data_IF_324995189077
#
_entry.id   IF_324995189077
#
_cell.length_a   1.000
_cell.length_b   1.000
_cell.length_c   1.000
_cell.angle_alpha   90.00
_cell.angle_beta   90.00
_cell.angle_gamma   90.00
#
_symmetry.space_group_name_H-M   'P 1'
#
loop_
_entity.id
_entity.type
_entity.pdbx_description
1 polymer ?
#
# COMPACT_ATOMS: atom_id res chain seq x y z
N UNK A 1 -18.99 -1.27 7.39
CA UNK A 1 -19.04 -2.53 6.43
C UNK A 1 -17.71 -3.55 7.17
N UNK A 2 -17.84 -4.41 7.87
CA UNK A 2 -16.87 -5.45 8.38
C UNK A 2 -16.30 -6.38 7.02
N UNK A 3 -15.18 -6.38 6.31
CA UNK A 3 -14.94 -7.20 5.34
C UNK A 3 -14.84 -8.22 6.77
N UNK A 4 -15.74 -9.26 6.47
CA UNK A 4 -15.21 -10.55 7.11
C UNK A 4 -14.83 -11.78 6.27
N UNK A 5 -13.48 -11.49 5.88
CA UNK A 5 -12.19 -12.29 5.52
C UNK A 5 -13.28 -13.93 5.81
N UNK A 6 -14.13 -14.16 5.09
CA UNK A 6 -14.29 -15.69 5.35
C UNK A 6 -12.78 -16.54 4.14
N UNK A 7 -12.08 -17.23 5.56
CA UNK A 7 -10.94 -18.05 4.99
C UNK A 7 -11.02 -18.66 3.27
N UNK A 8 -11.99 -18.86 3.41
CA UNK A 8 -13.01 -19.86 1.84
C UNK A 8 -12.74 -18.61 0.43
N UNK A 9 -11.65 -18.97 -0.10
CA UNK A 9 -11.97 -18.56 -1.20
C UNK A 9 -12.58 -18.38 -2.34
N UNK A 10 -13.50 -19.60 -2.15
CA UNK A 10 -14.32 -19.74 -2.97
C UNK A 10 -15.48 -19.02 -2.61
N UNK A 11 -15.88 -18.25 -1.53
CA UNK A 11 -17.33 -17.38 -1.08
C UNK A 11 -16.78 -15.99 -1.83
N UNK A 12 -15.40 -15.78 -1.51
CA UNK A 12 -15.08 -14.29 -1.69
C UNK A 12 -14.46 -13.94 -2.62
N UNK A 13 -14.30 -15.13 -4.26
CA UNK A 13 -13.58 -14.50 -5.48
C UNK A 13 -14.84 -14.14 -5.94
N UNK A 14 -15.99 -14.81 -6.17
CA UNK A 14 -16.89 -14.70 -6.94
C UNK A 14 -18.07 -13.49 -7.13
N UNK A 15 -18.26 -12.64 -5.30
CA UNK A 15 -18.55 -11.15 -5.13
C UNK A 15 -17.28 -10.58 -5.42
N UNK A 16 -16.01 -10.86 -4.65
CA UNK A 16 -15.24 -9.68 -5.30
C UNK A 16 -14.72 -9.78 -7.06
N UNK A 17 -15.03 -10.05 -8.05
CA UNK A 17 -14.93 -10.73 -9.30
C UNK A 17 -16.05 -9.57 -9.77
N UNK A 18 -17.47 -10.02 -9.18
CA UNK A 18 -18.44 -9.05 -10.06
C UNK A 18 -18.36 -7.45 -9.14
N UNK A 19 -18.10 -7.08 -8.18
CA UNK A 19 -17.64 -5.77 -7.96
C UNK A 19 -16.63 -5.15 -8.63
N UNK A 20 -15.61 -5.85 -8.80
CA UNK A 20 -14.19 -5.69 -10.00
C UNK A 20 -14.48 -5.23 -11.03
N UNK A 21 -15.28 -6.20 -12.21
CA UNK A 21 -16.14 -5.98 -13.72
C UNK A 21 -16.83 -4.98 -13.61
N UNK A 22 -18.26 -4.65 -12.24
CA UNK A 22 -18.74 -3.56 -12.54
C UNK A 22 -18.31 -2.10 -12.34
N UNK A 23 -16.71 -2.00 -11.87
CA UNK A 23 -16.06 -0.92 -11.18
C UNK A 23 -15.35 -0.62 -12.41
N UNK A 24 -14.98 -1.63 -13.23
CA UNK A 24 -14.47 -1.38 -14.73
C UNK A 24 -15.32 -0.85 -16.10
N UNK A 25 -16.51 -1.15 -15.50
CA UNK A 25 -17.72 -0.94 -16.41
C UNK A 25 -18.16 0.36 -16.10
N UNK A 26 -18.08 1.12 -14.57
CA UNK A 26 -18.39 2.19 -14.29
C UNK A 26 -17.00 3.33 -15.29
N UNK A 27 -15.93 2.97 -15.05
CA UNK A 27 -14.94 3.70 -15.43
C UNK A 27 -14.74 3.49 -17.21
N UNK A 28 -15.24 2.93 -18.02
CA UNK A 28 -15.33 2.39 -19.41
C UNK A 28 -16.71 3.58 -19.44
N UNK A 29 -17.68 3.98 -18.96
CA UNK A 29 -18.88 4.48 -18.86
C UNK A 29 -17.87 6.36 -18.99
N UNK A 30 -17.85 6.41 -18.14
CA UNK A 30 -17.21 7.64 -17.51
C UNK A 30 -15.79 8.01 -18.45
N UNK A 31 -14.54 7.18 -19.04
CA UNK A 31 -14.30 7.32 -20.15
C UNK A 31 -14.87 7.20 -21.83
N UNK A 32 -16.17 6.73 -22.14
CA UNK A 32 -17.06 6.85 -22.82
C UNK A 32 -17.61 8.38 -23.04
N UNK A 33 -18.55 8.83 -21.93
CA UNK A 33 -19.22 10.26 -21.77
C UNK A 33 -18.08 11.11 -22.01
N UNK A 34 -17.09 11.38 -21.33
CA UNK A 34 -15.70 12.15 -21.66
C UNK A 34 -15.38 12.09 -23.09
N UNK A 35 -15.59 11.14 -23.90
CA UNK A 35 -15.05 11.12 -25.12
C UNK A 35 -16.36 11.75 -25.51
N UNK A 36 -17.65 11.39 -25.70
CA UNK A 36 -18.60 12.27 -26.47
C UNK A 36 -18.89 13.90 -26.00
N UNK A 37 -18.12 14.17 -24.52
CA UNK A 37 -18.37 15.93 -24.69
C UNK A 37 -16.70 16.42 -25.25
N UNK A 38 -15.41 15.88 -25.54
CA UNK A 38 -14.19 16.31 -25.70
C UNK A 38 -13.53 15.35 -26.80
N UNK A 39 -14.37 14.73 -27.91
CA UNK A 39 -14.27 13.80 -28.77
C UNK A 39 -13.48 12.74 -28.78
N UNK A 40 -13.60 11.65 -29.52
CA UNK A 40 -12.68 10.52 -29.06
C UNK A 40 -11.52 10.37 -29.84
N UNK A 41 -10.08 10.90 -29.11
CA UNK A 41 -9.01 10.95 -29.56
C UNK A 41 -8.18 9.64 -29.26
N UNK A 42 -7.13 9.41 -30.15
CA UNK A 42 -6.80 7.85 -29.73
C UNK A 42 -6.35 7.13 -28.72
N UNK A 43 -6.18 7.90 -27.64
CA UNK A 43 -5.71 7.73 -26.10
C UNK A 43 -7.09 7.29 -25.97
N UNK A 44 -8.00 8.22 -25.75
CA UNK A 44 -9.59 7.34 -25.27
C UNK A 44 -9.87 6.21 -25.69
N UNK A 45 -9.62 6.11 -27.02
CA UNK A 45 -10.14 4.65 -27.96
C UNK A 45 -9.18 3.56 -27.10
N UNK A 46 -7.61 3.77 -26.51
CA UNK A 46 -6.89 2.89 -26.37
C UNK A 46 -7.50 2.83 -24.84
N UNK A 47 -7.35 4.03 -24.29
CA UNK A 47 -8.21 3.03 -22.96
C UNK A 47 -9.17 2.72 -23.04
N UNK A 48 -10.33 3.03 -23.75
CA UNK A 48 -11.55 2.33 -23.74
C UNK A 48 -11.28 0.51 -24.33
N UNK A 49 -10.50 0.98 -24.94
CA UNK A 49 -10.37 -1.04 -25.66
C UNK A 49 -9.39 -1.73 -24.20
N UNK A 50 -8.36 -0.80 -23.55
CA UNK A 50 -8.03 -1.77 -22.50
C UNK A 50 -9.16 -2.34 -21.32
N UNK A 51 -9.64 -1.27 -21.07
CA UNK A 51 -10.43 -1.17 -20.07
C UNK A 51 -12.26 -1.96 -20.81
N UNK A 52 -12.14 -2.41 -21.90
CA UNK A 52 -13.09 -3.39 -22.40
C UNK A 52 -12.62 -4.76 -22.61
N UNK A 53 -11.28 -5.00 -22.29
CA UNK A 53 -10.40 -6.25 -22.12
C UNK A 53 -10.22 -6.86 -21.08
N UNK A 54 -10.17 -5.49 -20.00
CA UNK A 54 -10.48 -6.00 -18.89
C UNK A 54 -11.90 -6.57 -18.45
N UNK A 55 -12.63 -6.14 -18.88
CA UNK A 55 -14.30 -6.49 -18.67
C UNK A 55 -14.51 -7.76 -19.23
N UNK A 56 -14.48 -7.96 -20.34
CA UNK A 56 -14.26 -9.49 -20.49
C UNK A 56 -13.42 -10.25 -19.87
N UNK A 57 -12.30 -9.96 -19.65
CA UNK A 57 -12.03 -11.23 -18.80
C UNK A 57 -12.21 -11.28 -17.17
N UNK A 58 -12.43 -10.26 -16.99
CA UNK A 58 -13.45 -10.34 -15.61
C UNK A 58 -14.93 -10.85 -15.52
N UNK A 59 -15.21 -10.30 -16.26
CA UNK A 59 -16.58 -11.31 -16.72
C UNK A 59 -16.72 -12.50 -17.71
N UNK A 60 -15.27 -12.80 -18.16
CA UNK A 60 -15.62 -14.06 -18.70
C UNK A 60 -15.58 -15.13 -17.55
N UNK A 61 -14.10 -14.98 -16.67
CA UNK A 61 -13.93 -15.53 -15.52
C UNK A 61 -14.88 -15.50 -14.27
N UNK A 62 -15.98 -14.60 -14.12
CA UNK A 62 -17.55 -14.77 -13.61
C UNK A 62 -18.03 -15.55 -13.84
N UNK A 63 -18.69 -15.47 -15.37
CA UNK A 63 -19.18 -16.66 -15.96
C UNK A 63 -18.96 -17.97 -15.70
N UNK A 64 -17.05 -18.40 -16.45
CA UNK A 64 -17.12 -19.30 -16.09
C UNK A 64 -17.29 -20.44 -14.97
N UNK A 65 -17.12 -19.21 -13.92
CA UNK A 65 -17.60 -20.07 -12.47
C UNK A 65 -18.70 -20.07 -12.09
N UNK A 66 -19.95 -19.31 -12.47
CA UNK A 66 -21.41 -19.43 -12.07
C UNK A 66 -21.86 -20.85 -13.57
N UNK A 67 -21.25 -20.69 -14.64
CA UNK A 67 -21.65 -22.17 -15.42
C UNK A 67 -20.89 -23.51 -14.61
N UNK A 68 -20.32 -23.34 -13.82
CA UNK A 68 -19.17 -24.08 -13.08
C UNK A 68 -18.40 -24.80 -14.52
N UNK A 69 -18.48 -23.69 -14.87
CA UNK A 69 -16.97 -24.53 -16.26
C UNK A 69 -15.70 -24.15 -15.61
N UNK A 70 -15.03 -23.58 -14.35
CA UNK A 70 -14.14 -23.12 -13.75
C UNK A 70 -14.23 -23.68 -12.18
N UNK A 71 -13.57 -23.87 -11.36
CA UNK A 71 -13.45 -24.00 -10.04
C UNK A 71 -13.47 -22.87 -9.09
N UNK A 72 -13.79 -22.44 -8.20
CA UNK A 72 -13.81 -21.15 -7.82
C UNK A 72 -12.35 -21.78 -6.93
N UNK A 73 -11.47 -21.55 -6.95
CA UNK A 73 -10.74 -22.32 -6.33
C UNK A 73 -9.10 -21.53 -6.44
N UNK A 74 -7.93 -21.25 -5.32
CA UNK A 74 -6.81 -20.37 -5.57
C UNK A 74 -6.49 -20.69 -7.06
N UNK A 75 -6.25 -21.23 -7.42
CA UNK A 75 -5.96 -21.35 -9.38
C UNK A 75 -6.68 -19.71 -9.75
N UNK A 76 -8.03 -19.15 -9.55
CA UNK A 76 -7.89 -18.69 -9.98
C UNK A 76 -7.49 -17.16 -10.13
N UNK A 77 -6.32 -17.24 -8.84
CA UNK A 77 -5.48 -16.16 -8.74
C UNK A 77 -4.78 -15.48 -10.17
N UNK A 78 -4.52 -16.55 -10.96
CA UNK A 78 -4.20 -15.81 -12.29
C UNK A 78 -4.27 -14.94 -13.13
N UNK A 79 -6.09 -15.74 -13.15
CA UNK A 79 -6.66 -14.23 -13.73
C UNK A 79 -6.07 -12.62 -13.13
N UNK A 80 -6.10 -12.34 -12.00
CA UNK A 80 -5.70 -11.16 -11.27
C UNK A 80 -3.94 -10.65 -12.04
N UNK A 81 -3.46 -11.51 -12.75
CA UNK A 81 -2.00 -11.18 -12.96
C UNK A 81 -1.93 -10.65 -14.58
N UNK A 82 -3.03 -10.86 -15.37
CA UNK A 82 -3.57 -11.17 -16.41
C UNK A 82 -3.81 -9.22 -16.74
N UNK A 83 -4.30 -8.04 -15.90
CA UNK A 83 -4.63 -6.71 -16.41
C UNK A 83 -3.09 -6.01 -16.49
N UNK A 84 -2.25 -6.85 -15.53
CA UNK A 84 -0.89 -6.00 -15.64
C UNK A 84 -0.52 -6.05 -16.89
N UNK A 85 -0.05 -7.65 -17.64
CA UNK A 85 0.50 -8.02 -18.83
C UNK A 85 -0.64 -6.99 -19.85
N UNK A 86 -1.73 -7.06 -19.76
CA UNK A 86 -2.70 -6.31 -20.86
C UNK A 86 -2.34 -4.87 -20.99
N UNK A 87 -2.17 -3.81 -19.17
CA UNK A 87 -1.45 -2.90 -19.14
C UNK A 87 -0.33 -2.39 -20.07
N UNK A 88 0.87 -3.51 -19.50
CA UNK A 88 2.12 -3.10 -20.01
C UNK A 88 2.43 -3.44 -21.57
N UNK A 89 0.88 -4.27 -22.57
CA UNK A 89 1.08 -3.75 -23.77
C UNK A 89 0.80 -2.50 -24.19
N UNK A 90 -0.76 -2.18 -23.81
CA UNK A 90 -1.62 -0.59 -23.93
C UNK A 90 -0.39 0.61 -23.74
N UNK A 91 1.00 0.93 -22.75
CA UNK A 91 1.19 1.70 -22.31
C UNK A 91 1.79 2.61 -23.40
N UNK A 92 2.27 1.79 -24.87
CA UNK A 92 2.94 2.51 -25.42
C UNK A 92 1.99 3.27 -26.93
N UNK A 93 0.19 2.89 -26.55
CA UNK A 93 -0.31 4.00 -27.18
C UNK A 93 -1.06 4.90 -26.24
N UNK A 94 -0.79 5.32 -25.29
CA UNK A 94 -1.09 5.92 -24.73
C UNK A 94 -0.19 7.36 -24.20
N UNK A 95 -0.63 8.49 -24.59
CA UNK A 95 -0.12 9.64 -24.04
C UNK A 95 0.16 10.30 -22.75
N UNK A 96 1.46 10.56 -22.47
CA UNK A 96 1.65 10.65 -21.22
C UNK A 96 0.75 11.95 -20.64
N UNK A 97 -0.19 12.37 -20.92
CA UNK A 97 -0.88 13.24 -20.35
C UNK A 97 -1.13 13.70 -19.00
N UNK A 98 0.06 14.62 -18.15
CA UNK A 98 0.06 14.73 -16.75
C UNK A 98 -1.02 15.12 -16.18
N UNK A 99 -1.38 13.85 -15.22
CA UNK A 99 -2.23 14.12 -14.47
C UNK A 99 -1.78 15.39 -13.56
N UNK A 100 -3.18 15.40 -12.64
CA UNK A 100 -3.04 16.37 -11.78
C UNK A 100 -1.82 15.55 -11.19
N UNK A 101 -1.13 16.25 -10.54
CA UNK A 101 -0.47 15.65 -9.37
C UNK A 101 -1.05 15.83 -7.72
N UNK A 102 -1.14 17.18 -7.31
CA UNK A 102 -1.72 17.11 -6.15
C UNK A 102 -3.07 16.71 -6.17
N UNK A 103 -3.58 16.22 -6.78
CA UNK A 103 -5.16 15.19 -7.01
C UNK A 103 -4.71 13.77 -6.93
N UNK A 104 -3.75 13.47 -7.75
CA UNK A 104 -2.99 11.72 -7.54
C UNK A 104 -2.68 11.77 -6.15
N UNK A 105 -1.55 12.07 -5.51
CA UNK A 105 -1.43 12.74 -3.60
C UNK A 105 -2.28 12.30 -2.90
N UNK A 106 -3.48 13.00 -3.35
CA UNK A 106 -4.20 13.31 -1.99
C UNK A 106 -4.75 11.87 -2.21
N UNK A 107 -5.33 11.09 -3.71
CA UNK A 107 -5.97 9.69 -3.57
C UNK A 107 -5.21 8.60 -3.06
N UNK A 108 -3.75 8.79 -3.18
CA UNK A 108 -2.93 8.12 -3.00
C UNK A 108 -3.03 7.76 -1.60
N UNK A 109 -3.35 9.06 -0.73
CA UNK A 109 -3.02 9.17 0.72
C UNK A 109 -4.35 8.71 1.50
N UNK A 110 -5.52 8.93 0.47
CA UNK A 110 -6.48 8.30 1.30
C UNK A 110 -6.56 6.57 1.03
N UNK A 111 -6.39 5.94 -0.18
CA UNK A 111 -6.98 4.71 0.01
C UNK A 111 -5.26 3.97 1.18
N UNK A 112 -4.42 4.80 1.47
CA UNK A 112 -3.40 4.34 2.32
C UNK A 112 -4.16 4.78 4.20
N UNK A 113 -4.80 5.84 3.67
CA UNK A 113 -5.44 6.13 5.37
C UNK A 113 -6.63 4.99 5.69
N UNK A 114 -6.82 4.28 4.68
CA UNK A 114 -8.32 3.30 4.63
C UNK A 114 -7.65 2.09 4.72
N UNK A 115 -6.52 1.83 4.08
CA UNK A 115 -5.76 0.80 4.50
C UNK A 115 -5.04 0.30 6.21
N UNK A 116 -4.53 1.55 6.65
CA UNK A 116 -4.14 1.59 8.04
C UNK A 116 -5.47 1.29 8.56
N UNK A 117 -7.08 1.78 8.62
CA UNK A 117 -8.01 1.70 9.30
C UNK A 117 -8.47 0.21 9.29
N UNK A 118 -7.97 -0.47 8.24
CA UNK A 118 -8.24 -1.95 8.32
C UNK A 118 -7.37 -3.11 8.87
N UNK A 119 -6.33 -2.06 8.66
CA UNK A 119 -4.71 -2.73 9.81
C UNK A 119 -5.36 -2.67 11.34
N UNK A 120 -5.93 -1.71 11.63
CA UNK A 120 -6.10 -1.50 13.22
C UNK A 120 -7.49 -2.51 13.66
N UNK A 121 -7.85 -2.37 12.11
CA UNK A 121 -9.42 -3.61 12.76
C UNK A 121 -8.79 -4.39 13.26
N UNK A 122 -8.10 -5.04 12.36
CA UNK A 122 -7.65 -6.48 12.54
C UNK A 122 -6.56 -6.64 13.73
N UNK A 123 -6.06 -5.71 14.35
CA UNK A 123 -5.31 -5.46 15.69
C UNK A 123 -6.39 -5.69 16.58
N UNK A 124 -7.46 -4.95 16.69
CA UNK A 124 -8.52 -5.16 17.66
C UNK A 124 -9.45 -6.37 17.85
N UNK A 125 -9.23 -6.99 16.62
CA UNK A 125 -10.06 -8.44 16.07
C UNK A 125 -9.11 -9.61 16.94
N UNK A 126 -7.92 -9.55 16.96
CA UNK A 126 -6.77 -10.45 16.90
C UNK A 126 -6.28 -10.25 18.32
N UNK A 127 -6.14 -9.11 18.73
CA UNK A 127 -5.25 -8.45 20.08
C UNK A 127 -6.64 -8.10 21.03
N UNK A 128 -7.76 -8.31 21.66
CA UNK A 128 -8.51 -7.76 22.57
C UNK A 128 -8.52 -6.88 23.29
N UNK A 129 -8.43 -5.75 24.09
CA UNK A 129 -7.93 -5.03 25.01
C UNK A 129 -8.38 -6.02 26.19
N UNK A 130 -8.99 -6.42 26.61
CA UNK A 130 -9.89 -6.90 27.78
C UNK A 130 -9.40 -8.60 27.47
N UNK A 131 -8.75 -8.54 26.81
CA UNK A 131 -7.57 -10.42 26.82
C UNK A 131 -6.30 -10.36 27.23
N UNK A 132 -5.92 -9.01 25.93
CA UNK A 132 -4.58 -9.09 25.80
C UNK A 132 -3.93 -7.73 25.66
N UNK A 133 -4.31 -6.98 26.95
CA UNK A 133 -4.48 -5.72 26.99
C UNK A 133 -2.78 -5.04 26.31
N UNK A 134 -1.97 -5.81 26.91
CA UNK A 134 -0.70 -5.49 26.52
C UNK A 134 -0.25 -5.43 25.22
N UNK A 135 -0.19 -6.92 24.32
CA UNK A 135 0.16 -6.68 22.99
C UNK A 135 -0.93 -5.84 21.95
N UNK A 136 -1.99 -6.04 22.91
CA UNK A 136 -2.67 -5.15 21.88
C UNK A 136 -2.24 -3.40 22.07
N UNK A 137 -2.43 -2.80 22.87
CA UNK A 137 -1.18 -1.57 23.39
C UNK A 137 -0.20 -1.34 22.36
N UNK A 138 0.70 -2.67 22.37
CA UNK A 138 1.94 -2.65 22.26
C UNK A 138 2.29 -2.56 20.43
N UNK A 139 0.59 -3.09 20.23
CA UNK A 139 0.68 -3.38 18.34
C UNK A 139 -0.04 -2.11 18.09
N UNK A 140 -0.91 -1.12 18.47
CA UNK A 140 -1.45 -0.02 18.32
C UNK A 140 -0.83 1.16 18.35
N UNK A 141 0.26 1.07 19.22
CA UNK A 141 1.23 2.55 19.56
C UNK A 141 2.09 2.14 18.12
N UNK A 142 2.75 0.89 17.78
CA UNK A 142 3.39 0.60 16.80
C UNK A 142 2.53 1.08 15.10
N UNK A 143 1.73 0.93 15.04
CA UNK A 143 0.70 0.86 14.09
C UNK A 143 0.48 2.46 14.01
N UNK A 144 0.18 3.06 15.29
CA UNK A 144 0.09 4.78 15.40
C UNK A 144 1.60 5.37 14.91
N UNK A 145 2.54 4.86 15.34
CA UNK A 145 3.99 5.41 14.85
C UNK A 145 3.84 5.17 13.86
N UNK A 146 3.61 4.60 12.88
CA UNK A 146 4.28 4.12 11.67
C UNK A 146 3.19 4.96 10.42
N UNK A 147 1.96 4.82 11.26
CA UNK A 147 0.92 6.35 10.52
C UNK A 147 1.63 7.91 10.77
N UNK A 148 2.06 8.27 12.16
CA UNK A 148 2.66 9.43 11.63
C UNK A 148 3.64 9.20 10.74
N UNK A 149 5.25 7.99 11.08
CA UNK A 149 6.05 8.17 9.75
C UNK A 149 5.82 8.43 8.78
N UNK A 150 4.72 7.89 8.13
CA UNK A 150 3.68 7.68 6.61
C UNK A 150 3.17 9.54 6.34
N UNK A 151 2.45 9.93 7.44
CA UNK A 151 2.28 11.06 6.90
C UNK A 151 3.17 12.57 6.98
N UNK A 152 3.91 11.99 8.16
CA UNK A 152 5.05 13.10 7.87
C UNK A 152 5.67 13.08 6.47
N UNK A 153 6.27 12.13 6.15
CA UNK A 153 7.11 12.19 4.86
C UNK A 153 5.91 11.83 3.97
N UNK A 154 4.71 11.81 3.33
CA UNK A 154 3.39 12.20 2.42
C UNK A 154 2.98 13.36 2.10
N UNK A 155 2.26 13.65 3.58
CA UNK A 155 1.47 15.16 3.85
C UNK A 155 2.46 16.73 3.99
N UNK A 156 3.38 16.25 4.91
CA UNK A 156 4.26 17.30 5.57
C UNK A 156 5.45 17.43 4.05
N UNK A 157 5.76 16.78 3.51
CA UNK A 157 7.22 16.51 3.19
C UNK A 157 6.93 16.63 1.41
N UNK A 158 6.14 16.28 0.51
CA UNK A 158 5.66 15.99 -0.49
C UNK A 158 5.86 17.88 -1.38
N UNK A 159 5.95 18.03 -2.18
CA UNK A 159 5.63 19.48 -2.87
C UNK A 159 4.89 19.21 -3.79
N UNK A 160 3.61 19.59 -3.48
CA UNK A 160 2.37 19.79 -3.82
C UNK A 160 1.82 20.14 -5.06
N UNK A 161 3.17 21.33 -5.22
CA UNK A 161 3.19 22.26 -6.47
C UNK A 161 4.17 21.58 -7.63
N UNK A 162 4.59 20.25 -7.69
CA UNK A 162 5.00 20.03 -8.76
C UNK A 162 4.64 19.67 -9.61
N UNK A 163 4.77 20.05 -10.59
CA UNK A 163 4.63 19.26 -12.45
C UNK A 163 5.31 18.48 -12.76
N UNK A 164 5.31 16.80 -11.66
CA UNK A 164 6.10 15.83 -12.01
C UNK A 164 4.89 14.48 -12.17
N UNK A 165 5.71 13.90 -13.24
CA UNK A 165 5.11 12.35 -13.64
C UNK A 165 4.53 11.76 -11.96
N UNK A 166 3.47 11.16 -12.15
CA UNK A 166 2.65 10.84 -10.74
C UNK A 166 2.92 9.37 -10.91
N UNK A 167 3.87 8.45 -11.82
CA UNK A 167 3.78 7.39 -11.84
C UNK A 167 4.64 6.82 -10.91
N UNK A 168 5.85 7.50 -10.52
CA UNK A 168 6.45 6.80 -9.15
C UNK A 168 5.86 6.91 -8.15
N UNK A 169 5.08 7.83 -7.85
CA UNK A 169 4.21 8.32 -6.38
C UNK A 169 3.40 7.02 -6.56
N UNK A 170 2.80 6.72 -7.67
CA UNK A 170 1.49 5.35 -7.68
C UNK A 170 2.26 4.22 -7.41
N UNK A 171 3.06 3.66 -7.71
CA UNK A 171 4.17 2.57 -7.66
C UNK A 171 4.86 2.99 -5.94
N UNK A 172 5.01 3.96 -5.36
CA UNK A 172 5.70 3.82 -4.32
C UNK A 172 4.17 3.42 -2.98
N UNK A 173 2.65 4.13 -3.42
CA UNK A 173 2.02 3.86 -2.29
C UNK A 173 1.45 2.66 -2.90
N UNK A 174 1.39 1.75 -3.72
CA UNK A 174 1.14 0.66 -4.05
C UNK A 174 1.56 -0.35 -3.04
N UNK A 175 3.32 -0.30 -3.26
CA UNK A 175 4.05 -0.58 -2.05
C UNK A 175 4.13 -0.31 -1.26
N UNK A 176 3.54 0.95 -0.36
CA UNK A 176 3.32 1.15 1.00
C UNK A 176 1.56 0.09 1.17
N UNK A 177 0.91 0.42 0.58
CA UNK A 177 -0.28 -0.21 0.49
C UNK A 177 -0.31 -1.99 0.30
N UNK A 178 0.96 -2.76 -0.08
CA UNK A 178 1.25 -4.09 -0.42
C UNK A 178 1.91 -4.28 1.37
N UNK A 179 3.13 -3.53 2.23
CA UNK A 179 3.57 -3.65 3.07
C UNK A 179 2.77 -3.74 4.32
N UNK A 180 1.53 -2.92 4.43
CA UNK A 180 0.34 -2.92 5.71
C UNK A 180 -0.74 -4.21 5.32
N UNK A 181 -0.80 -4.61 3.43
CA UNK A 181 -1.54 -5.47 3.93
C UNK A 181 -0.67 -6.59 4.36
N UNK A 182 0.83 -7.09 4.14
CA UNK A 182 0.87 -7.95 5.10
C UNK A 182 1.07 -7.85 6.46
N UNK A 183 1.16 -6.36 6.90
CA UNK A 183 1.64 -6.55 8.48
C UNK A 183 -0.27 -6.84 8.69
N UNK A 184 -1.15 -6.45 8.30
CA UNK A 184 -2.53 -7.67 8.24
C UNK A 184 -2.75 -8.46 8.63
N UNK A 185 -2.26 -9.29 7.47
CA UNK A 185 -1.92 -10.58 7.46
C UNK A 185 -1.15 -11.56 8.69
N UNK A 186 0.04 -10.54 8.64
CA UNK A 186 0.90 -11.30 10.39
C UNK A 186 0.03 -11.20 11.42
N UNK A 187 -0.83 -10.23 11.72
CA UNK A 187 -1.69 -10.20 12.73
C UNK A 187 -2.58 -11.19 12.71
N UNK A 188 -3.29 -11.58 11.52
CA UNK A 188 -3.82 -12.70 11.50
C UNK A 188 -3.43 -13.79 12.03
N UNK A 189 -2.22 -14.12 11.10
CA UNK A 189 -1.78 -15.52 11.39
C UNK A 189 -1.09 -15.85 12.64
N UNK A 190 -0.55 -14.69 13.88
CA UNK A 190 0.19 -15.25 14.72
C UNK A 190 -0.86 -15.84 15.82
N UNK A 191 -2.32 -15.66 15.62
CA UNK A 191 -3.50 -16.31 16.30
C UNK A 191 -3.97 -17.73 15.68
N UNK A 192 -3.03 -17.54 14.57
CA UNK A 192 -4.23 -19.50 13.91
C UNK A 192 -2.99 -20.08 13.81
N UNK A 193 -3.58 -21.43 13.57
CA UNK A 193 -2.49 -22.35 13.35
C UNK A 193 -1.56 -22.46 12.15
N UNK A 194 -1.12 -21.33 11.05
CA UNK A 194 0.11 -20.94 10.06
C UNK A 194 0.77 -19.71 10.59
N UNK A 195 0.55 -20.01 12.38
CA UNK A 195 2.17 -18.90 13.04
C UNK A 195 3.32 -18.83 12.39
N UNK A 196 3.97 -20.21 12.24
CA UNK A 196 5.15 -20.20 11.27
C UNK A 196 5.32 -18.96 9.98
N UNK A 197 4.00 -18.62 9.52
CA UNK A 197 4.22 -17.68 8.18
C UNK A 197 3.60 -16.15 9.04
N UNK A 198 3.65 -15.97 10.04
CA UNK A 198 3.41 -14.89 10.87
C UNK A 198 4.62 -13.75 10.53
N UNK A 199 5.49 -14.19 11.50
CA UNK A 199 6.84 -13.56 11.24
C UNK A 199 7.64 -13.02 9.85
N UNK A 200 7.85 -14.11 9.34
CA UNK A 200 8.02 -13.56 7.99
C UNK A 200 6.74 -12.52 7.15
N UNK A 201 5.95 -13.04 7.18
CA UNK A 201 5.05 -12.00 7.08
C UNK A 201 5.04 -10.09 7.27
N UNK A 202 5.37 -10.48 8.55
CA UNK A 202 5.61 -9.16 9.32
C UNK A 202 6.80 -8.45 8.72
N UNK A 203 8.06 -9.31 8.94
CA UNK A 203 9.34 -8.67 8.47
C UNK A 203 9.08 -8.63 7.04
N UNK A 204 8.44 -9.23 5.95
CA UNK A 204 8.60 -8.59 4.83
C UNK A 204 7.71 -7.49 4.55
N UNK A 205 6.22 -7.33 5.14
CA UNK A 205 5.54 -5.87 4.85
C UNK A 205 6.44 -4.88 5.69
N UNK A 206 7.27 -5.34 6.78
CA UNK A 206 7.83 -3.94 7.32
C UNK A 206 9.09 -3.74 6.10
N UNK A 207 9.73 -4.37 5.85
CA UNK A 207 10.77 -4.46 4.49
C UNK A 207 9.73 -3.19 3.76
N UNK A 208 9.12 -4.00 2.91
CA UNK A 208 8.41 -3.35 1.65
C UNK A 208 7.36 -1.79 1.95
N UNK A 209 7.07 -1.71 3.34
CA UNK A 209 6.52 -0.62 4.13
C UNK A 209 7.12 0.13 3.81
N UNK A 210 8.02 0.53 4.36
CA UNK A 210 9.57 1.55 4.85
C UNK A 210 10.08 1.97 3.15
N UNK A 211 10.57 0.46 2.67
CA UNK A 211 11.21 1.28 1.31
C UNK A 211 10.25 1.53 0.22
N UNK A 212 8.87 1.47 0.02
CA UNK A 212 8.11 2.55 -0.22
C UNK A 212 8.04 3.99 -0.03
N UNK A 213 7.77 4.18 1.76
CA UNK A 213 7.91 5.71 2.17
C UNK A 213 8.94 6.12 1.68
N UNK A 214 10.24 5.51 1.61
CA UNK A 214 11.34 6.21 1.42
C UNK A 214 11.50 6.63 -0.20
N UNK A 215 10.88 5.56 -1.42
CA UNK A 215 10.59 5.93 -2.37
C UNK A 215 10.06 7.23 -2.43
N UNK A 216 9.00 7.84 -2.11
CA UNK A 216 8.26 8.70 -2.06
C UNK A 216 9.27 10.25 -2.12
N UNK A 217 10.03 9.70 -1.21
CA UNK A 217 11.52 10.95 -0.67
C UNK A 217 11.74 11.94 -2.45
N UNK A 218 11.62 10.80 -3.03
CA UNK A 218 12.01 11.78 -4.76
C UNK A 218 11.11 13.02 -4.62
N UNK A 219 9.69 12.69 -4.51
CA UNK A 219 8.68 13.59 -4.65
C UNK A 219 8.79 14.83 -3.50
N UNK A 220 9.66 14.54 -2.45
CA UNK A 220 9.71 16.07 -1.34
C UNK A 220 10.47 17.25 -2.09
N UNK A 221 10.15 18.64 -1.48
CA UNK A 221 10.49 19.53 -1.14
C UNK A 221 11.75 19.31 -1.56
N UNK A 222 13.07 19.67 -1.84
CA UNK A 222 14.63 19.91 -2.61
C UNK A 222 15.28 19.84 -0.54
N UNK A 223 14.95 20.89 -0.06
CA UNK A 223 15.46 20.61 1.48
C UNK A 223 14.73 19.71 2.12
N UNK A 224 14.33 18.92 2.03
CA UNK A 224 13.74 17.35 3.00
C UNK A 224 14.37 16.38 1.71
N UNK A 225 14.82 16.55 0.81
CA UNK A 225 15.05 15.35 0.13
C UNK A 225 15.89 14.28 0.75
N UNK A 226 15.48 12.89 1.13
CA UNK A 226 16.65 11.97 1.72
C UNK A 226 18.42 11.63 0.53
N UNK A 227 18.98 12.28 0.65
CA UNK A 227 20.29 12.01 0.54
C UNK A 227 20.81 10.79 0.71
N UNK A 228 21.55 9.89 -0.20
CA UNK A 228 22.12 8.77 0.06
C UNK A 228 22.86 8.32 1.40
N UNK A 229 22.98 9.35 2.24
CA UNK A 229 23.96 9.14 3.25
C UNK A 229 22.44 8.53 4.48
N UNK A 230 21.30 9.56 4.56
CA UNK A 230 20.25 9.45 5.12
C UNK A 230 19.46 7.92 4.87
N UNK A 231 19.60 7.79 3.32
CA UNK A 231 18.75 6.31 3.09
C UNK A 231 19.78 5.12 3.69
N UNK A 232 20.87 5.29 3.80
CA UNK A 232 22.01 4.22 4.17
C UNK A 232 21.68 4.41 5.83
N UNK A 233 21.66 5.19 6.98
CA UNK A 233 21.11 5.28 7.82
C UNK A 233 19.66 4.53 8.00
N UNK A 234 18.72 4.70 7.14
CA UNK A 234 17.16 4.19 7.62
C UNK A 234 17.25 2.91 6.78
N UNK A 235 18.02 2.45 6.23
CA UNK A 235 18.12 0.83 5.50
C UNK A 235 18.72 0.16 6.80
N UNK A 236 20.19 1.17 7.45
CA UNK A 236 20.75 0.52 8.38
C UNK A 236 20.19 0.38 9.87
N UNK A 237 18.75 1.40 10.18
CA UNK A 237 18.51 0.74 11.03
C UNK A 237 16.54 0.16 11.10
N UNK A 238 16.21 -0.58 9.67
CA UNK A 238 15.44 -1.03 9.15
C UNK A 238 16.51 -2.66 9.25
N UNK A 239 17.30 -2.38 9.04
CA UNK A 239 17.99 -4.21 9.21
C UNK A 239 17.41 -4.31 10.53
N UNK A 240 18.68 -3.70 11.35
CA UNK A 240 19.49 -4.20 12.72
C UNK A 240 18.01 -4.29 13.52
N UNK A 241 16.65 -3.51 12.90
CA UNK A 241 15.37 -3.94 13.84
C UNK A 241 14.77 -5.30 13.25
N UNK A 242 15.02 -5.60 11.77
CA UNK A 242 14.73 -6.88 11.12
C UNK A 242 15.31 -7.81 11.43
N UNK A 243 16.44 -8.19 11.52
CA UNK A 243 17.63 -8.67 12.74
C UNK A 243 17.38 -8.76 14.22
N UNK A 244 16.94 -8.07 14.72
CA UNK A 244 16.26 -8.24 16.09
C UNK A 244 14.78 -8.93 16.29
N UNK A 245 14.20 -8.96 15.26
CA UNK A 245 12.90 -10.02 15.37
C UNK A 245 13.11 -10.99 14.79
N UNK A 246 14.22 -11.69 14.32
CA UNK A 246 14.60 -12.64 14.12
C UNK A 246 14.91 -13.73 15.25
N UNK A 247 15.51 -12.63 15.79
CA UNK A 247 16.84 -13.13 16.76
C UNK A 247 15.50 -13.00 18.46
N UNK A 248 14.40 -12.59 18.47
CA UNK A 248 13.36 -12.71 19.42
C UNK A 248 13.05 -13.98 20.29
N UNK A 249 13.40 -14.90 19.90
CA UNK A 249 13.29 -16.17 20.63
C UNK A 249 11.16 -16.62 20.76
N UNK A 250 10.83 -15.83 19.96
CA UNK A 250 9.66 -16.74 20.09
C UNK A 250 8.79 -15.99 21.51
N UNK A 251 8.98 -15.00 21.72
CA UNK A 251 8.09 -14.05 22.70
C UNK A 251 6.96 -12.84 22.30
N UNK A 252 6.07 -13.07 22.02
CA UNK A 252 4.86 -12.19 21.13
C UNK A 252 5.28 -10.51 21.85
N UNK A 253 4.95 -10.47 23.12
CA UNK A 253 5.81 -9.33 23.53
C UNK A 253 6.89 -8.97 23.48
N UNK A 254 7.93 -9.42 23.58
CA UNK A 254 9.29 -9.35 22.85
C UNK A 254 8.90 -8.36 21.65
N UNK A 255 9.12 -9.55 20.60
CA UNK A 255 8.69 -9.02 19.32
C UNK A 255 8.09 -7.72 19.11
N UNK A 256 6.99 -7.50 19.39
CA UNK A 256 6.30 -5.98 19.62
C UNK A 256 7.16 -4.78 20.10
N UNK A 257 7.58 -5.09 21.14
CA UNK A 257 8.39 -4.04 22.04
C UNK A 257 9.88 -3.77 21.11
N UNK A 258 10.24 -4.89 20.23
CA UNK A 258 10.93 -4.43 19.06
C UNK A 258 10.58 -4.13 18.38
N UNK A 259 9.08 -4.17 17.59
CA UNK A 259 8.72 -3.36 16.47
C UNK A 259 8.38 -2.23 16.82
N UNK A 260 8.14 -1.51 17.94
CA UNK A 260 7.73 -0.68 18.81
C UNK A 260 9.28 0.50 18.75
N UNK A 261 10.39 -0.24 19.06
CA UNK A 261 11.49 0.31 19.20
C UNK A 261 12.21 1.06 17.74
N UNK A 262 11.71 -0.22 16.64
CA UNK A 262 11.96 0.32 15.59
C UNK A 262 11.65 1.66 14.98
N UNK A 263 9.88 1.07 15.04
CA UNK A 263 9.28 2.44 14.29
C UNK A 263 9.86 3.80 15.17
N UNK A 264 9.66 3.67 16.22
CA UNK A 264 10.53 4.91 17.44
C UNK A 264 11.71 5.27 16.81
N UNK A 265 12.75 4.61 16.24
CA UNK A 265 13.86 4.69 15.71
C UNK A 265 13.53 5.84 14.08
N UNK A 266 13.15 4.92 13.68
CA UNK A 266 12.79 5.85 12.20
C UNK A 266 11.87 6.97 12.43
N UNK A 267 11.05 6.95 13.30
CA UNK A 267 10.46 8.33 13.49
C UNK A 267 11.40 9.72 13.86
N UNK A 268 12.11 9.55 15.33
CA UNK A 268 13.01 10.01 15.51
C UNK A 268 14.18 10.72 15.15
N UNK A 269 14.79 9.80 13.93
CA UNK A 269 15.85 10.14 12.83
C UNK A 269 15.12 10.63 11.77
N UNK A 270 13.82 11.10 11.42
CA UNK A 270 13.19 11.33 10.55
C UNK A 270 13.05 13.04 11.37
N UNK A 271 12.09 13.01 12.28
CA UNK A 271 12.30 13.99 13.46
C UNK A 271 13.42 14.98 13.09
N UNK A 272 15.09 13.90 13.78
CA UNK A 272 16.01 14.89 13.56
C UNK A 272 16.47 15.81 12.59
N UNK A 273 16.15 14.66 11.48
CA UNK A 273 16.76 15.81 10.22
C UNK A 273 15.85 16.71 9.18
N UNK A 274 14.24 16.51 10.01
CA UNK A 274 13.28 17.28 9.22
C UNK A 274 13.60 18.64 10.21
N UNK A 275 14.27 18.81 11.62
CA UNK A 275 14.94 20.15 12.37
C UNK A 275 16.01 20.27 11.43
N UNK A 276 16.78 19.72 11.11
CA UNK A 276 18.20 20.63 10.82
C UNK A 276 17.77 21.20 9.70
N UNK A 277 16.84 20.32 8.49
CA UNK A 277 16.72 20.67 6.99
C UNK A 277 15.93 22.59 7.10
N UNK A 278 15.31 22.41 8.24
CA UNK A 278 14.44 23.83 8.54
C UNK A 278 15.48 24.64 9.35
N UNK A 279 16.73 24.60 10.16
CA UNK A 279 17.35 25.32 10.08
C UNK A 279 18.14 26.00 9.46
N UNK A 280 18.69 24.99 8.52
CA UNK A 280 19.43 25.48 7.48
C UNK A 280 19.02 26.65 6.19
N UNK A 281 17.45 26.40 6.55
CA UNK A 281 16.20 27.70 5.98
C UNK A 281 16.85 28.61 5.96
N UNK A 282 16.66 28.80 7.81
CA UNK A 282 17.12 30.21 8.74
C UNK A 282 18.21 31.03 8.55
N UNK A 283 18.90 30.24 8.08
CA UNK A 283 20.64 30.46 8.25
C UNK A 283 20.74 30.99 9.40
N UNK A 284 20.39 29.85 10.37
CA UNK A 284 20.98 29.83 11.85
C UNK A 284 21.90 28.35 11.46
N UNK A 285 23.13 28.30 11.04
CA UNK A 285 24.42 27.56 11.02
C UNK A 285 24.87 27.98 12.41
N UNK A 286 24.22 27.01 13.10
CA UNK A 286 25.42 26.57 14.35
C UNK A 286 26.34 25.46 14.28
#
# INVERSE_FOLDING_TARGET
MSLNFSNDFAQTALPFNTFLTLSYVIILLQYYLRGRRIGFNEDIKATLQMLATYIVVFAGATLLVVFKLWTNDERMLIVYIIPFLISFFFQKRMSHDPINFPHMVERCQLITIITFGETVIAIIKNYPLLELPLEGILLFFAMATLFIFYISQTYLTIDHHRKADATVLLYAHLVIVLGLNFFTVAMELFSSHHNDLALPMLIVGNLIFYSGILSTSFYNQQVHQVGRRGLFIYALILLIGNVALLLDGHSNILLFVILNLLSHAMIAYHVIRFRKANHSLLGEDV
#
